data_IF_841133107689
#
_entry.id   IF_841133107689
#
_cell.length_a   1.000
_cell.length_b   1.000
_cell.length_c   1.000
_cell.angle_alpha   90.00
_cell.angle_beta   90.00
_cell.angle_gamma   90.00
#
_symmetry.space_group_name_H-M   'P 1'
#
loop_
_entity.id
_entity.type
_entity.pdbx_description
1 polymer ?
#
# COMPACT_ATOMS: atom_id res chain seq x y z
N UNK A 1 9.61 -9.49 -7.04
CA UNK A 1 9.75 -9.81 -8.69
C UNK A 1 8.55 -11.02 -9.20
N UNK A 2 7.90 -10.72 -9.51
CA UNK A 2 6.75 -11.54 -10.54
C UNK A 2 7.68 -12.01 -11.47
N UNK A 3 7.64 -13.60 -10.93
CA UNK A 3 8.03 -14.22 -12.27
C UNK A 3 6.40 -14.10 -13.15
N UNK A 4 7.38 -13.44 -14.95
CA UNK A 4 6.27 -13.76 -15.86
C UNK A 4 6.02 -15.06 -16.45
N UNK A 5 4.75 -16.11 -16.07
CA UNK A 5 5.04 -17.06 -16.79
C UNK A 5 5.20 -17.27 -18.01
N UNK A 6 5.87 -17.79 -19.19
CA UNK A 6 6.02 -17.80 -20.22
C UNK A 6 4.27 -18.02 -21.02
N UNK A 7 3.80 -16.79 -22.36
CA UNK A 7 2.43 -16.86 -22.76
C UNK A 7 3.23 -17.90 -23.98
N UNK A 8 2.79 -19.33 -23.85
CA UNK A 8 2.96 -20.45 -24.67
C UNK A 8 2.45 -20.05 -26.00
N UNK A 9 1.74 -18.98 -26.59
CA UNK A 9 1.38 -18.67 -28.22
C UNK A 9 2.56 -18.10 -28.36
N UNK A 10 3.75 -17.41 -27.90
CA UNK A 10 4.46 -16.46 -28.72
C UNK A 10 5.58 -17.48 -28.03
N UNK A 11 6.43 -17.73 -29.80
CA UNK A 11 7.48 -18.59 -29.89
C UNK A 11 8.67 -17.81 -29.84
N UNK A 12 8.98 -17.01 -28.54
CA UNK A 12 9.53 -16.57 -27.61
C UNK A 12 11.20 -15.69 -28.10
N UNK A 13 10.76 -14.94 -29.26
CA UNK A 13 11.97 -13.50 -29.16
C UNK A 13 11.26 -12.38 -29.04
N UNK A 14 10.66 -12.15 -27.62
CA UNK A 14 9.98 -10.95 -27.67
C UNK A 14 11.66 -10.13 -26.78
N UNK A 15 11.73 -9.01 -27.48
CA UNK A 15 12.44 -7.78 -26.79
C UNK A 15 11.35 -7.46 -25.58
N UNK A 16 11.67 -7.91 -24.45
CA UNK A 16 11.48 -7.46 -23.08
C UNK A 16 11.88 -5.69 -22.80
N UNK A 17 11.13 -5.07 -23.86
CA UNK A 17 10.99 -3.50 -23.49
C UNK A 17 10.45 -2.97 -21.95
N UNK A 18 10.77 -2.31 -20.84
CA UNK A 18 10.44 -2.03 -19.82
C UNK A 18 9.08 -0.89 -20.96
N UNK A 19 7.87 -1.46 -20.29
CA UNK A 19 7.09 -0.20 -20.81
C UNK A 19 6.31 0.51 -19.28
N UNK A 20 5.71 1.37 -19.16
CA UNK A 20 5.79 1.86 -18.29
C UNK A 20 3.92 2.63 -19.00
N UNK A 21 2.76 2.46 -18.06
CA UNK A 21 1.60 2.43 -18.18
C UNK A 21 1.36 3.86 -17.54
N UNK A 22 1.07 5.01 -18.26
CA UNK A 22 0.82 6.00 -17.36
C UNK A 22 -0.75 6.19 -17.62
N UNK A 23 -1.61 7.17 -16.76
CA UNK A 23 -2.79 7.83 -16.87
C UNK A 23 -2.35 9.13 -16.70
N UNK A 24 -3.65 9.68 -17.39
CA UNK A 24 -2.99 11.48 -16.86
C UNK A 24 -4.81 11.39 -16.71
N UNK A 25 -4.64 12.37 -15.47
CA UNK A 25 -6.14 13.39 -15.14
C UNK A 25 -5.95 14.07 -14.42
N UNK A 26 -6.97 14.98 -14.63
CA UNK A 26 -7.34 16.66 -13.66
C UNK A 26 -7.97 16.03 -12.65
N UNK A 27 -7.78 16.81 -11.83
CA UNK A 27 -8.26 16.42 -10.16
C UNK A 27 -8.55 17.12 -9.17
N UNK A 28 -9.14 17.67 -8.22
CA UNK A 28 -9.21 18.07 -6.82
C UNK A 28 -8.14 17.64 -6.35
N UNK A 29 -6.82 18.26 -5.90
CA UNK A 29 -5.75 17.65 -4.82
C UNK A 29 -5.74 18.40 -3.37
N UNK A 30 -5.66 18.05 -2.04
CA UNK A 30 -4.37 18.66 -1.18
C UNK A 30 -3.54 18.03 -0.87
N UNK A 31 -2.54 18.72 -0.76
CA UNK A 31 -1.08 18.41 0.16
C UNK A 31 -1.16 18.58 1.62
N UNK A 32 -0.77 17.65 2.48
CA UNK A 32 -0.66 17.64 3.78
C UNK A 32 0.86 17.76 3.82
N UNK A 33 1.64 18.96 4.35
CA UNK A 33 2.92 18.71 4.48
C UNK A 33 3.12 18.58 5.78
N UNK A 34 4.22 17.35 6.23
CA UNK A 34 4.08 17.36 8.00
C UNK A 34 5.78 16.95 7.95
N UNK A 35 6.08 18.20 8.36
CA UNK A 35 7.70 18.04 8.23
C UNK A 35 8.60 17.09 9.10
N UNK A 36 7.93 16.39 10.02
CA UNK A 36 8.35 15.52 10.83
C UNK A 36 8.83 14.06 10.21
N UNK A 37 7.37 13.95 9.53
CA UNK A 37 7.25 12.59 8.29
C UNK A 37 8.71 12.56 7.64
N UNK A 38 9.94 13.64 7.16
CA UNK A 38 11.07 13.72 6.79
C UNK A 38 11.72 12.56 7.67
N UNK A 39 11.50 12.28 8.61
CA UNK A 39 12.74 11.12 9.71
C UNK A 39 10.79 9.96 9.37
N UNK A 40 10.08 9.89 9.55
CA UNK A 40 9.41 8.68 9.65
C UNK A 40 9.59 7.80 8.22
N UNK A 41 9.63 6.22 8.47
CA UNK A 41 9.35 5.47 7.51
C UNK A 41 8.24 5.50 6.72
N UNK A 42 8.23 4.89 5.38
CA UNK A 42 7.34 4.96 4.39
C UNK A 42 6.05 4.37 4.77
N UNK A 43 6.22 3.14 6.05
CA UNK A 43 5.08 2.94 6.52
C UNK A 43 4.37 3.74 7.57
N UNK A 44 4.78 4.39 8.06
CA UNK A 44 4.25 5.66 8.57
C UNK A 44 3.61 6.21 8.11
N UNK A 45 4.31 6.86 7.14
CA UNK A 45 3.56 7.72 5.77
C UNK A 45 2.94 7.27 5.23
N UNK A 46 2.88 6.17 4.27
CA UNK A 46 1.98 5.07 4.03
C UNK A 46 0.74 5.11 4.76
N UNK A 47 0.81 4.49 6.12
CA UNK A 47 -0.30 4.68 6.89
C UNK A 47 -1.15 6.02 7.55
N UNK A 48 -0.13 6.79 7.69
CA UNK A 48 -0.79 8.32 7.61
C UNK A 48 -1.73 8.47 6.69
N UNK A 49 -1.60 8.61 4.96
CA UNK A 49 -1.97 8.73 4.04
C UNK A 49 -3.15 8.06 3.80
N UNK A 50 -3.53 6.74 4.25
CA UNK A 50 -4.56 6.24 4.17
C UNK A 50 -5.87 6.85 5.48
N UNK A 51 -5.18 6.46 6.37
CA UNK A 51 -6.13 7.78 7.44
C UNK A 51 -6.64 8.51 7.49
N UNK A 52 -5.85 9.47 6.53
CA UNK A 52 -6.77 10.69 6.45
C UNK A 52 -7.76 11.04 5.63
N UNK A 53 -7.29 9.72 4.68
CA UNK A 53 -8.15 9.26 3.50
C UNK A 53 -9.57 9.10 3.88
N UNK A 54 -9.20 7.90 4.75
CA UNK A 54 -10.51 6.93 5.57
C UNK A 54 -11.16 7.74 6.60
N UNK A 55 -10.74 9.05 6.97
CA UNK A 55 -11.57 9.80 8.11
C UNK A 55 -12.18 10.94 6.97
N UNK A 56 -11.41 11.14 5.83
CA UNK A 56 -12.16 12.02 4.98
C UNK A 56 -13.64 10.98 4.52
N UNK A 57 -13.69 10.04 3.82
CA UNK A 57 -14.72 9.08 3.76
C UNK A 57 -15.76 9.04 4.48
N UNK A 58 -15.08 8.88 5.42
CA UNK A 58 -16.01 8.49 6.99
C UNK A 58 -16.78 10.01 7.22
N UNK A 59 -16.21 11.39 7.24
CA UNK A 59 -16.61 12.78 7.60
C UNK A 59 -17.61 13.06 6.79
N UNK A 60 -17.85 12.55 5.25
CA UNK A 60 -18.26 13.04 4.09
C UNK A 60 -19.61 11.91 3.69
N UNK A 61 -19.63 10.73 4.70
CA UNK A 61 -20.02 9.94 3.97
C UNK A 61 -19.92 9.16 2.61
N UNK A 62 -18.87 9.21 2.54
CA UNK A 62 -18.36 8.74 0.62
C UNK A 62 -18.17 7.21 0.63
N UNK A 63 -18.63 6.79 -0.64
CA UNK A 63 -17.72 5.45 -0.88
C UNK A 63 -16.32 5.50 -0.76
N UNK A 64 -15.84 4.53 -0.19
CA UNK A 64 -14.14 4.06 -0.08
C UNK A 64 -13.49 4.52 -1.35
N UNK A 65 -14.02 4.35 -2.60
CA UNK A 65 -13.37 4.90 -3.69
C UNK A 65 -12.97 6.07 -4.25
N UNK A 66 -14.02 7.30 -3.52
CA UNK A 66 -14.08 8.65 -4.13
C UNK A 66 -13.12 9.56 -3.60
N UNK A 67 -12.50 8.87 -2.78
CA UNK A 67 -10.86 9.93 -2.37
C UNK A 67 -9.83 8.73 -2.55
N UNK A 68 -8.55 9.28 -2.82
CA UNK A 68 -7.65 8.55 -3.07
C UNK A 68 -6.27 9.19 -2.34
N UNK A 69 -5.67 8.80 -1.80
CA UNK A 69 -3.86 9.40 -1.29
C UNK A 69 -2.58 8.05 -1.99
N UNK A 70 -1.67 8.86 -1.52
CA UNK A 70 -0.18 8.46 -2.01
C UNK A 70 0.50 9.25 -1.10
N UNK A 71 1.72 8.49 -0.47
CA UNK A 71 2.82 9.47 -0.13
C UNK A 71 4.00 10.26 -1.44
N UNK A 72 4.00 11.46 -1.29
CA UNK A 72 4.89 11.90 -2.74
C UNK A 72 6.14 12.35 -1.86
N UNK A 73 7.16 11.80 -2.25
CA UNK A 73 8.85 11.89 -1.97
C UNK A 73 8.88 13.71 -2.73
N UNK A 74 9.22 14.80 -1.82
CA UNK A 74 9.50 15.64 -1.38
C UNK A 74 11.49 15.84 -1.92
N UNK A 75 11.49 17.35 -2.44
CA UNK A 75 13.05 17.10 -2.96
C UNK A 75 14.10 17.42 -1.49
N UNK A 76 13.02 17.51 -0.32
CA UNK A 76 13.99 17.78 1.20
C UNK A 76 14.30 16.04 1.88
N UNK A 77 13.30 15.17 1.07
CA UNK A 77 13.40 14.01 1.71
C UNK A 77 13.02 13.11 1.14
N UNK A 78 12.94 11.70 1.82
CA UNK A 78 12.50 10.68 1.04
C UNK A 78 10.80 10.54 1.38
N UNK A 79 9.92 11.57 2.39
CA UNK A 79 8.54 11.51 2.24
C UNK A 79 8.18 12.27 3.46
N UNK A 80 7.79 13.75 2.41
CA UNK A 80 7.58 14.58 2.71
C UNK A 80 6.32 15.60 2.40
N UNK A 81 4.98 14.63 1.83
CA UNK A 81 4.11 15.14 1.31
C UNK A 81 3.28 14.18 1.69
N UNK A 82 1.83 14.64 1.93
CA UNK A 82 0.53 13.34 1.51
C UNK A 82 0.11 13.88 1.03
N UNK A 83 -0.50 13.34 -0.09
CA UNK A 83 -1.66 13.52 -0.94
C UNK A 83 -2.72 13.16 -1.03
N UNK A 84 -3.56 13.93 -0.66
CA UNK A 84 -5.07 13.78 -1.12
C UNK A 84 -5.66 13.74 -2.24
N UNK A 85 -6.75 13.25 -3.18
CA UNK A 85 -7.35 13.58 -3.90
C UNK A 85 -9.03 12.72 -4.59
N UNK A 86 -9.31 13.60 -5.45
CA UNK A 86 -10.63 13.27 -5.80
C UNK A 86 -10.51 12.07 -6.90
N UNK A 87 -10.93 11.40 -6.68
CA UNK A 87 -10.69 9.96 -7.96
C UNK A 87 -11.59 10.32 -9.06
N UNK A 88 -12.84 10.92 -9.55
CA UNK A 88 -13.34 11.71 -9.94
C UNK A 88 -12.62 12.03 -11.25
N UNK A 89 -12.57 12.41 -12.45
CA UNK A 89 -12.39 12.98 -13.14
C UNK A 89 -12.94 14.64 -13.55
N UNK A 90 -11.83 15.61 -13.17
CA UNK A 90 -12.90 16.92 -13.38
C UNK A 90 -12.45 17.30 -11.40
N UNK A 91 -12.87 16.70 -10.61
CA UNK A 91 -12.67 16.69 -9.10
C UNK A 91 -14.23 16.45 -8.76
N UNK A 92 -14.69 16.16 -7.36
CA UNK A 92 -15.72 16.30 -7.06
C UNK A 92 -16.39 17.32 -5.58
N UNK A 93 -15.38 17.99 -5.52
CA UNK A 93 -15.18 19.09 -4.61
C UNK A 93 -14.89 18.28 -3.07
N UNK A 94 -14.88 16.94 -2.54
CA UNK A 94 -14.63 16.50 -1.49
C UNK A 94 -13.58 17.12 -0.96
N UNK A 95 -12.23 17.05 -1.51
CA UNK A 95 -11.21 17.14 -0.65
C UNK A 95 -11.38 19.39 -0.74
N UNK A 96 -11.95 19.93 -1.24
CA UNK A 96 -12.26 21.10 -1.03
C UNK A 96 -12.97 20.88 0.55
N UNK A 97 -14.29 20.54 0.86
CA UNK A 97 -15.12 20.05 1.17
C UNK A 97 -14.34 19.71 2.71
N UNK A 98 -13.48 19.32 2.54
CA UNK A 98 -12.47 18.86 3.45
C UNK A 98 -11.44 19.31 4.53
N UNK A 99 -10.81 20.33 3.21
CA UNK A 99 -10.24 21.57 3.57
C UNK A 99 -10.80 22.78 4.48
N UNK A 100 -12.28 22.82 3.96
CA UNK A 100 -13.08 23.61 5.29
C UNK A 100 -13.34 23.21 6.37
N UNK A 101 -13.61 22.08 6.17
CA UNK A 101 -13.93 21.11 7.78
C UNK A 101 -12.69 20.68 8.85
N UNK A 102 -11.70 21.22 8.22
CA UNK A 102 -10.28 20.49 8.70
C UNK A 102 -10.18 20.15 9.97
N UNK A 103 -10.75 20.40 10.91
CA UNK A 103 -10.92 20.99 12.53
C UNK A 103 -11.64 19.22 12.62
N UNK A 104 -12.38 19.01 12.03
CA UNK A 104 -13.28 17.81 12.67
C UNK A 104 -12.81 16.83 11.58
N UNK A 105 -12.04 17.11 10.65
CA UNK A 105 -11.37 15.96 9.42
C UNK A 105 -10.01 15.23 10.63
N UNK A 106 -9.62 16.36 11.13
CA UNK A 106 -8.39 16.32 11.83
C UNK A 106 -8.76 15.59 13.31
N UNK A 107 -10.00 15.61 13.59
CA UNK A 107 -10.78 14.77 14.99
C UNK A 107 -11.13 13.39 14.55
N UNK A 108 -11.21 12.91 13.79
CA UNK A 108 -11.53 11.88 13.02
C UNK A 108 -10.55 10.93 12.16
N UNK A 109 -9.66 11.71 12.03
CA UNK A 109 -8.28 11.04 11.89
C UNK A 109 -7.78 10.61 13.35
N UNK A 110 -7.70 11.23 14.53
CA UNK A 110 -7.51 10.76 15.65
C UNK A 110 -8.61 9.47 15.67
N UNK A 111 -9.51 9.20 15.91
CA UNK A 111 -10.48 8.33 15.50
C UNK A 111 -10.54 7.04 15.00
N UNK A 112 -9.34 7.35 13.85
CA UNK A 112 -9.41 6.49 13.17
C UNK A 112 -7.66 5.91 13.41
N UNK A 113 -6.98 6.47 14.09
CA UNK A 113 -5.82 5.53 14.72
C UNK A 113 -5.82 5.19 16.01
N UNK A 114 -7.23 5.52 16.57
CA UNK A 114 -6.92 4.84 18.12
C UNK A 114 -8.58 4.60 18.21
N UNK A 115 -8.96 3.42 17.66
CA UNK A 115 -10.27 2.48 17.83
C UNK A 115 -10.30 2.71 19.63
N UNK A 116 -9.29 2.44 20.02
CA UNK A 116 -9.95 2.64 21.59
C UNK A 116 -8.13 1.72 22.28
N UNK A 117 -8.36 1.32 23.58
CA UNK A 117 -6.85 0.57 24.33
C UNK A 117 -6.62 -0.66 23.86
N UNK A 118 -8.00 -1.60 23.97
CA UNK A 118 -7.75 -2.62 23.53
C UNK A 118 -7.58 -3.45 22.43
N UNK A 119 -7.99 -2.32 21.32
CA UNK A 119 -7.76 -2.47 19.53
C UNK A 119 -6.29 -2.03 19.34
N UNK A 120 -5.45 -0.53 20.70
CA UNK A 120 -4.48 -0.76 20.10
C UNK A 120 -3.56 -1.33 20.65
N UNK A 121 -3.78 -2.43 21.77
CA UNK A 121 -2.65 -3.78 22.20
C UNK A 121 -2.71 -4.65 21.18
N UNK A 122 -4.07 -5.32 20.89
CA UNK A 122 -3.83 -6.54 19.97
C UNK A 122 -3.75 -5.83 18.60
N UNK A 123 -3.67 -4.84 18.01
CA UNK A 123 -3.43 -4.20 16.23
C UNK A 123 -1.85 -3.34 16.03
N UNK A 124 -1.21 -3.98 16.00
CA UNK A 124 -0.08 -3.66 15.19
C UNK A 124 0.04 -2.78 13.69
N UNK A 125 -0.34 -3.40 13.23
CA UNK A 125 -0.64 -2.97 11.53
C UNK A 125 -1.37 -2.41 11.62
N UNK A 126 -2.57 -3.26 10.47
CA UNK A 126 -3.73 -3.01 10.09
C UNK A 126 -4.91 -3.98 10.58
N UNK A 127 -6.13 -3.53 10.73
CA UNK A 127 -7.10 -5.00 10.78
C UNK A 127 -8.24 -4.41 10.13
N UNK A 128 -9.63 -5.23 9.65
CA UNK A 128 -11.08 -4.86 9.70
C UNK A 128 -11.75 -3.84 10.19
N UNK A 129 -11.36 -3.78 11.33
CA UNK A 129 -11.94 -2.31 12.37
C UNK A 129 -11.08 -1.19 12.30
N UNK A 130 -10.22 -0.94 11.72
CA UNK A 130 -9.26 0.01 11.24
C UNK A 130 -8.86 0.22 10.08
N UNK A 131 -7.82 0.35 9.27
CA UNK A 131 -7.28 0.79 8.40
C UNK A 131 -7.33 -0.28 7.32
N UNK A 132 -7.76 -1.52 7.33
CA UNK A 132 -7.75 -2.82 6.67
C UNK A 132 -8.65 -2.70 5.51
N UNK A 133 -8.75 -2.40 4.49
CA UNK A 133 -9.82 -1.98 3.31
C UNK A 133 -9.85 -2.95 1.90
N UNK A 134 -10.26 -3.22 1.19
CA UNK A 134 -10.01 -3.83 -0.16
C UNK A 134 -8.96 -2.80 -0.90
N UNK A 135 -9.17 -1.74 -0.56
CA UNK A 135 -7.80 -0.54 -1.46
C UNK A 135 -7.14 -0.79 -0.94
N UNK A 136 -6.80 -1.18 0.77
CA UNK A 136 -5.30 -0.87 1.34
C UNK A 136 -4.93 -2.20 1.74
N UNK A 137 -5.42 -3.36 1.37
CA UNK A 137 -4.87 -5.21 1.56
C UNK A 137 -3.50 -5.12 0.55
N UNK A 138 -3.55 -4.05 -0.50
CA UNK A 138 -2.09 -3.85 -1.18
C UNK A 138 -0.75 -3.74 -0.20
N UNK A 139 -1.07 -2.10 0.44
CA UNK A 139 -0.01 -1.54 1.51
C UNK A 139 -0.09 -2.43 2.34
N UNK A 140 -0.95 -3.56 3.39
CA UNK A 140 -0.76 -4.31 4.01
C UNK A 140 -0.01 -5.45 3.69
N UNK A 141 0.29 -6.01 2.84
CA UNK A 141 0.65 -6.89 2.02
C UNK A 141 2.07 -6.78 2.31
N UNK A 142 2.23 -5.43 1.45
CA UNK A 142 3.69 -4.67 1.57
C UNK A 142 4.73 -4.59 2.41
N UNK A 143 3.92 -4.51 4.07
CA UNK A 143 4.24 -3.90 5.12
C UNK A 143 4.22 -2.87 5.35
N UNK A 144 3.35 -1.84 4.53
CA UNK A 144 3.27 -0.57 4.62
C UNK A 144 2.50 -0.23 5.32
N UNK A 145 1.58 -0.86 6.05
CA UNK A 145 0.59 -0.37 7.39
C UNK A 145 0.94 -0.56 8.56
N UNK A 146 1.76 0.61 9.33
CA UNK A 146 1.94 0.56 10.68
C UNK A 146 1.18 1.33 11.78
N UNK A 147 -0.12 0.68 11.92
CA UNK A 147 -1.42 1.88 12.75
C UNK A 147 -0.14 1.88 13.84
N UNK A 148 -0.22 1.14 15.15
CA UNK A 148 0.46 1.66 16.18
C UNK A 148 1.54 2.49 16.46
N UNK A 149 2.20 2.50 15.31
CA UNK A 149 3.92 3.20 15.13
C UNK A 149 3.19 5.07 14.82
N UNK A 150 1.95 4.78 13.65
CA UNK A 150 1.44 5.92 13.33
C UNK A 150 0.45 6.54 14.19
N UNK A 151 0.04 6.11 15.05
CA UNK A 151 -0.24 6.37 16.43
C UNK A 151 0.49 7.38 17.20
N UNK A 152 1.66 6.43 17.62
CA UNK A 152 2.89 7.12 18.47
C UNK A 152 3.23 8.32 17.63
N UNK A 153 3.66 8.39 16.38
CA UNK A 153 3.76 9.80 15.68
C UNK A 153 3.14 10.37 15.48
N UNK A 154 1.42 10.44 15.41
CA UNK A 154 0.46 11.27 15.37
C UNK A 154 0.19 12.05 16.88
N UNK A 155 0.11 11.21 17.90
CA UNK A 155 0.69 11.14 19.64
C UNK A 155 1.65 12.45 19.87
N UNK A 156 2.71 12.18 19.58
CA UNK A 156 3.86 12.98 19.15
C UNK A 156 3.50 14.02 18.79
N UNK A 157 2.75 14.48 17.81
CA UNK A 157 2.82 15.56 16.84
C UNK A 157 1.48 16.47 17.75
N UNK A 158 0.46 15.77 17.92
CA UNK A 158 -0.73 16.60 18.49
C UNK A 158 0.16 17.07 20.04
N UNK A 159 0.91 16.71 20.76
CA UNK A 159 1.45 16.87 21.89
C UNK A 159 2.60 18.12 21.64
N UNK A 160 2.96 17.97 20.80
CA UNK A 160 4.38 19.00 20.07
C UNK A 160 5.32 18.36 20.64
N UNK A 161 5.28 16.97 21.06
CA UNK A 161 6.66 16.29 21.64
C UNK A 161 7.62 15.55 20.05
N UNK A 162 8.74 15.52 20.41
CA UNK A 162 9.92 15.31 19.85
C UNK A 162 9.62 13.34 19.25
N UNK A 163 9.41 13.09 18.34
CA UNK A 163 9.11 12.10 18.00
C UNK A 163 10.40 11.37 17.31
N UNK A 164 11.30 10.27 17.77
CA UNK A 164 12.46 9.70 17.06
C UNK A 164 12.10 8.67 16.59
N UNK A 165 11.89 7.99 15.23
CA UNK A 165 11.81 6.70 14.52
C UNK A 165 12.30 5.71 14.72
N UNK A 166 12.58 4.63 15.95
CA UNK A 166 13.20 3.64 16.01
C UNK A 166 13.79 2.67 15.41
N UNK A 167 14.25 3.74 13.41
CA UNK A 167 14.19 2.46 12.46
C UNK A 167 15.55 1.92 12.78
N UNK A 168 16.30 1.82 13.96
CA UNK A 168 17.25 1.37 14.05
C UNK A 168 17.87 -0.19 14.75
N UNK A 169 16.68 -0.74 15.12
CA UNK A 169 16.56 -1.91 15.60
C UNK A 169 16.00 -3.00 15.21
N UNK A 170 15.90 -3.09 13.48
CA UNK A 170 15.59 -4.18 12.77
C UNK A 170 16.58 -4.60 11.91
N UNK A 171 17.82 -4.54 12.35
CA UNK A 171 19.16 -5.41 11.29
C UNK A 171 19.05 -6.70 12.05
N UNK A 172 17.86 -7.62 11.29
CA UNK A 172 18.14 -8.83 10.97
C UNK A 172 17.42 -8.58 9.98
N UNK A 173 17.89 -8.73 8.88
CA UNK A 173 17.13 -9.71 7.10
C UNK A 173 17.20 -11.02 7.66
N UNK A 174 15.62 -11.55 7.79
CA UNK A 174 15.48 -12.72 7.13
C UNK A 174 16.62 -12.86 6.29
N UNK A 175 17.02 -13.85 6.15
CA UNK A 175 18.35 -14.73 5.12
C UNK A 175 17.47 -15.36 4.49
N UNK A 176 17.06 -14.98 3.52
CA UNK A 176 15.99 -15.37 2.10
C UNK A 176 16.79 -17.09 2.79
N UNK A 177 16.07 -17.75 2.70
CA UNK A 177 16.59 -19.75 2.53
C UNK A 177 17.12 -20.15 0.80
N UNK A 178 18.27 -19.94 0.77
CA UNK A 178 18.88 -20.03 -0.20
C UNK A 178 18.73 -21.71 -0.92
N UNK A 179 18.25 -21.20 -1.85
CA UNK A 179 17.26 -22.43 -2.84
C UNK A 179 17.97 -23.37 -2.82
N UNK A 180 18.16 -24.79 -2.21
CA UNK A 180 18.74 -25.72 -2.75
C UNK A 180 19.26 -26.01 -4.84
N UNK A 181 20.42 -26.40 -4.64
CA UNK A 181 21.06 -26.43 -6.16
C UNK A 181 20.12 -26.91 -6.55
N UNK A 182 20.47 -26.67 -8.01
CA UNK A 182 19.49 -27.46 -8.94
C UNK A 182 20.33 -28.86 -9.59
N UNK A 183 20.18 -29.90 -8.77
CA UNK A 183 20.89 -31.03 -8.99
C UNK A 183 20.53 -31.30 -10.45
N UNK A 184 20.72 -31.62 -11.80
CA UNK A 184 20.77 -31.96 -13.08
C UNK A 184 19.93 -33.58 -12.34
N UNK A 185 18.95 -33.87 -12.29
CA UNK A 185 18.57 -35.20 -12.69
C UNK A 185 17.75 -35.34 -13.76
N UNK A 186 19.13 -36.45 -14.37
CA UNK A 186 18.59 -37.25 -15.71
C UNK A 186 16.81 -37.44 -16.35
N UNK A 187 17.14 -37.18 -17.51
CA UNK A 187 16.25 -37.34 -17.96
C UNK A 187 15.92 -39.02 -18.24
N UNK A 188 14.82 -39.64 -17.36
CA UNK A 188 14.14 -40.74 -17.98
C UNK A 188 12.77 -40.77 -17.53
N UNK A 189 11.71 -41.32 -18.42
CA UNK A 189 10.41 -41.32 -18.62
C UNK A 189 9.66 -40.92 -18.17
N UNK A 190 8.93 -40.11 -19.80
CA UNK A 190 7.48 -39.73 -20.00
C UNK A 190 6.55 -41.33 -19.77
N UNK A 191 5.63 -41.12 -19.31
CA UNK A 191 5.11 -42.00 -19.04
C UNK A 191 3.70 -42.23 -20.41
N UNK A 192 3.46 -43.31 -20.83
CA UNK A 192 2.79 -43.76 -22.23
C UNK A 192 1.63 -43.48 -22.33
N UNK A 193 1.01 -42.75 -21.64
CA UNK A 193 0.13 -42.24 -21.54
C UNK A 193 -1.09 -41.61 -22.29
N UNK A 194 -0.10 -40.19 -23.32
CA UNK A 194 -0.39 -39.85 -24.05
C UNK A 194 -0.78 -40.05 -25.35
N UNK A 195 -0.31 -41.22 -25.44
CA UNK A 195 -0.94 -42.05 -27.42
C UNK A 195 -2.27 -42.66 -27.26
N UNK A 196 -2.28 -43.31 -26.32
CA UNK A 196 -3.66 -43.78 -26.48
C UNK A 196 -4.91 -43.00 -26.50
N UNK A 197 -4.88 -41.75 -26.20
CA UNK A 197 -5.71 -40.69 -26.31
C UNK A 197 -5.94 -40.01 -27.98
N UNK A 198 -5.24 -40.21 -28.20
CA UNK A 198 -4.92 -39.73 -30.10
C UNK A 198 -5.44 -40.85 -31.20
N UNK A 199 -5.66 -42.13 -30.32
CA UNK A 199 -5.96 -42.94 -31.37
C UNK A 199 -7.78 -43.36 -31.42
N UNK A 200 -8.24 -42.91 -30.08
CA UNK A 200 -9.67 -42.70 -30.60
C UNK A 200 -10.46 -41.74 -31.30
N UNK A 201 -9.99 -40.77 -31.21
CA UNK A 201 -10.42 -39.30 -32.69
C UNK A 201 -10.48 -39.69 -34.12
N UNK A 202 -10.31 -40.74 -34.50
CA UNK A 202 -10.04 -41.12 -35.87
C UNK A 202 -10.67 -42.51 -36.50
N UNK A 203 -11.86 -42.54 -35.80
CA UNK A 203 -12.71 -43.69 -36.01
C UNK A 203 -14.07 -43.29 -35.79
#
# INVERSE_FOLDING_TARGET
>A
MLAWQHCRKHNGKHDLRRQMLTARQVTDIATIDVPQLVNADLAVATTLAQAFRLAGTQLLSLDSRELGSFVMPTDSGPNCGLVLFDTMPGGAGHVAELLESAAEWISKLTDVLFVGQAHHERCVSACLDCLLSYETQFDHDQGLLARARTWEFWDCLRNRRTWSSRASQVSSSPTLPTAPPITDASASSVPDRLEKARRKRKS
#
